data_IF_360537110170
#
_entry.id   IF_360537110170
#
_cell.length_a   1.000
_cell.length_b   1.000
_cell.length_c   1.000
_cell.angle_alpha   90.00
_cell.angle_beta   90.00
_cell.angle_gamma   90.00
#
_symmetry.space_group_name_H-M   'P 1'
#
loop_
_entity.id
_entity.type
_entity.pdbx_description
1 polymer ?
#
# COMPACT_ATOMS: atom_id res chain seq x y z
N UNK A 1 6.10 14.21 -24.71
CA UNK A 1 4.72 14.56 -23.72
C UNK A 1 3.66 13.00 -24.57
N UNK A 2 3.74 12.34 -25.77
CA UNK A 2 2.70 11.21 -25.87
C UNK A 2 3.02 10.23 -25.17
N UNK A 3 4.66 10.31 -25.57
CA UNK A 3 4.82 8.91 -24.67
C UNK A 3 4.81 9.02 -23.45
N UNK A 4 4.97 9.84 -22.42
CA UNK A 4 4.79 10.50 -21.14
C UNK A 4 3.67 9.77 -20.51
N UNK A 5 2.73 10.44 -21.21
CA UNK A 5 1.40 10.07 -20.69
C UNK A 5 0.75 8.91 -20.97
N UNK A 6 1.02 7.71 -21.81
CA UNK A 6 1.19 6.65 -22.49
C UNK A 6 2.18 5.61 -21.55
N UNK A 7 2.70 6.32 -20.95
CA UNK A 7 3.91 5.45 -19.71
C UNK A 7 3.29 5.70 -18.06
N UNK A 8 2.37 6.61 -17.74
CA UNK A 8 1.60 7.16 -16.60
C UNK A 8 -0.01 6.56 -17.02
N UNK A 9 -0.26 6.85 -18.31
CA UNK A 9 -1.44 5.53 -18.46
C UNK A 9 -1.47 4.16 -18.02
N UNK A 10 -0.28 3.53 -18.69
CA UNK A 10 0.15 2.58 -18.56
C UNK A 10 0.61 2.31 -16.83
N UNK A 11 1.11 2.99 -15.92
CA UNK A 11 0.96 2.54 -15.11
C UNK A 11 -0.13 2.51 -14.24
N UNK A 12 -0.99 3.30 -14.53
CA UNK A 12 -2.27 2.90 -13.64
C UNK A 12 -2.98 2.02 -14.07
N UNK A 13 -2.86 1.67 -15.21
CA UNK A 13 -3.65 0.43 -15.69
C UNK A 13 -3.02 -0.95 -15.38
N UNK A 14 -1.42 -0.71 -15.26
CA UNK A 14 -1.04 -2.03 -14.89
C UNK A 14 -1.24 -2.19 -13.31
N UNK A 15 -0.96 -1.20 -12.39
CA UNK A 15 -1.63 -1.26 -11.14
C UNK A 15 -3.31 -1.54 -11.05
N UNK A 16 -3.78 -1.41 -11.56
CA UNK A 16 -5.46 -1.92 -11.57
C UNK A 16 -5.78 -3.53 -12.01
N UNK A 17 -4.55 -4.05 -12.06
CA UNK A 17 -4.46 -5.50 -12.11
C UNK A 17 -5.35 -6.69 -11.14
N UNK A 18 -6.00 -6.51 -11.09
CA UNK A 18 -6.65 -7.56 -9.61
C UNK A 18 -6.17 -8.85 -9.26
N UNK A 19 -4.42 -9.08 -9.43
CA UNK A 19 -3.69 -10.17 -8.95
C UNK A 19 -4.27 -11.14 -8.09
N UNK A 20 -4.32 -10.23 -7.13
CA UNK A 20 -5.20 -11.23 -5.66
C UNK A 20 -6.25 -11.71 -5.63
N UNK A 21 -7.28 -11.45 -6.29
CA UNK A 21 -8.55 -11.63 -6.51
C UNK A 21 -8.86 -12.88 -7.50
N UNK A 22 -7.96 -12.43 -8.94
CA UNK A 22 -7.81 -13.87 -10.09
C UNK A 22 -7.20 -14.66 -9.28
N UNK A 23 -5.95 -14.72 -8.40
CA UNK A 23 -5.13 -16.16 -7.96
C UNK A 23 -6.67 -16.05 -6.89
N UNK A 24 -7.23 -15.85 -6.47
CA UNK A 24 -8.62 -16.24 -5.42
C UNK A 24 -9.80 -17.15 -6.05
N UNK A 25 -10.12 -16.58 -7.31
CA UNK A 25 -10.47 -17.02 -8.12
C UNK A 25 -10.04 -18.38 -9.04
N UNK A 26 -8.73 -18.67 -9.36
CA UNK A 26 -8.64 -19.38 -9.43
C UNK A 26 -7.87 -20.74 -8.81
N UNK A 27 -8.58 -20.43 -7.46
CA UNK A 27 -8.91 -21.46 -6.72
C UNK A 27 -9.90 -22.37 -5.94
N UNK A 28 -11.49 -21.44 -6.78
CA UNK A 28 -12.83 -21.87 -6.25
C UNK A 28 -12.92 -20.33 -5.26
N UNK A 29 -12.50 -19.26 -5.29
CA UNK A 29 -12.78 -18.88 -4.21
C UNK A 29 -13.07 -17.04 -4.30
N UNK A 30 -14.11 -16.64 -4.17
CA UNK A 30 -14.45 -14.87 -4.44
C UNK A 30 -13.88 -14.25 -2.89
N UNK A 31 -12.81 -13.70 -3.18
CA UNK A 31 -12.20 -12.97 -2.27
C UNK A 31 -12.49 -11.17 -2.21
N UNK A 32 -13.12 -10.78 -3.60
CA UNK A 32 -13.29 -9.61 -3.79
C UNK A 32 -14.04 -8.52 -2.65
N UNK A 33 -14.34 -9.23 -1.67
CA UNK A 33 -15.17 -8.31 -0.83
C UNK A 33 -14.21 -8.43 0.74
N UNK A 34 -13.18 -9.23 0.42
CA UNK A 34 -12.28 -9.45 2.19
C UNK A 34 -11.53 -7.81 1.72
N UNK A 35 -11.63 -6.92 2.87
CA UNK A 35 -10.77 -5.59 3.77
C UNK A 35 -9.27 -5.83 3.06
N UNK A 36 -8.72 -6.53 3.38
CA UNK A 36 -7.19 -7.74 3.35
C UNK A 36 -7.22 -8.73 2.26
N UNK A 37 -6.86 -8.52 0.97
CA UNK A 37 -7.04 -9.69 0.01
C UNK A 37 -5.44 -10.89 0.42
N UNK A 38 -4.71 -9.80 1.01
CA UNK A 38 -3.12 -10.67 0.93
C UNK A 38 -3.94 -11.74 2.74
N UNK A 39 -4.41 -11.31 3.77
CA UNK A 39 -4.49 -11.83 4.69
C UNK A 39 -5.83 -13.12 4.57
N UNK A 40 -6.66 -12.31 3.84
CA UNK A 40 -7.68 -13.50 3.09
C UNK A 40 -6.96 -14.83 2.29
N UNK A 41 -5.71 -14.28 1.30
CA UNK A 41 -5.22 -15.69 0.84
C UNK A 41 -3.96 -16.54 1.32
N UNK A 42 -3.62 -15.81 2.61
CA UNK A 42 -2.81 -16.41 3.44
C UNK A 42 -3.68 -17.59 4.15
N UNK A 43 -4.82 -17.07 4.86
CA UNK A 43 -5.81 -18.04 5.29
C UNK A 43 -6.35 -19.07 4.61
N UNK A 44 -6.90 -18.27 3.79
CA UNK A 44 -7.98 -19.61 2.83
C UNK A 44 -7.26 -20.39 1.89
N UNK A 45 -5.74 -20.11 1.34
CA UNK A 45 -5.52 -20.50 0.15
C UNK A 45 -3.97 -21.24 0.78
N UNK A 46 -3.18 -20.44 1.30
CA UNK A 46 -1.98 -20.55 2.16
C UNK A 46 -1.00 -19.46 1.90
N UNK A 47 0.32 -19.54 2.78
CA UNK A 47 1.44 -19.06 3.11
C UNK A 47 2.10 -18.35 1.48
N UNK A 48 2.14 -19.38 0.37
CA UNK A 48 2.82 -20.02 -1.18
C UNK A 48 1.62 -18.21 -1.97
N UNK A 49 0.39 -18.70 -1.51
CA UNK A 49 -0.39 -17.42 -2.39
C UNK A 49 -0.03 -16.06 -2.16
N UNK A 50 -0.20 -16.15 -0.73
CA UNK A 50 -0.27 -14.45 -0.49
C UNK A 50 1.16 -14.11 -0.72
N UNK A 51 2.10 -14.65 -0.78
CA UNK A 51 3.80 -14.01 -0.94
C UNK A 51 3.78 -14.19 -2.03
N UNK A 52 3.12 -14.79 -3.05
CA UNK A 52 2.70 -14.56 -4.43
C UNK A 52 2.62 -13.43 -5.02
N UNK A 53 1.02 -13.01 -4.19
CA UNK A 53 0.47 -12.38 -4.65
C UNK A 53 1.20 -10.37 -4.09
N UNK A 54 1.93 -10.65 -3.14
CA UNK A 54 2.03 -9.57 -2.73
C UNK A 54 3.78 -8.93 -3.26
N UNK A 55 4.39 -10.48 -4.24
CA UNK A 55 5.60 -9.98 -4.72
C UNK A 55 4.94 -9.33 -6.03
N UNK A 56 4.22 -9.81 -6.77
CA UNK A 56 3.26 -9.64 -7.82
C UNK A 56 2.82 -8.09 -7.84
N UNK A 57 2.43 -7.42 -6.75
CA UNK A 57 2.32 -5.90 -6.20
C UNK A 57 3.06 -5.61 -5.97
N UNK A 58 4.35 -5.66 -5.19
CA UNK A 58 5.44 -5.26 -5.49
C UNK A 58 5.95 -4.75 -6.61
N UNK A 59 6.04 -5.83 -7.67
CA UNK A 59 6.85 -5.92 -8.86
C UNK A 59 5.70 -4.80 -9.32
N UNK A 60 4.30 -4.18 -9.73
CA UNK A 60 3.97 -3.86 -10.25
C UNK A 60 4.38 -2.25 -9.92
N UNK A 61 4.85 -2.12 -8.77
CA UNK A 61 5.60 -0.13 -8.24
C UNK A 61 6.96 -0.31 -9.00
N UNK A 62 7.51 -1.46 -9.39
CA UNK A 62 8.40 -1.59 -10.07
C UNK A 62 9.15 -0.95 -11.36
N UNK A 63 7.60 -1.89 -12.21
CA UNK A 63 8.30 -2.35 -13.32
C UNK A 63 7.93 -1.14 -14.55
N UNK A 64 7.43 -0.47 -14.03
CA UNK A 64 7.19 1.14 -15.08
C UNK A 64 7.83 1.69 -14.80
N UNK A 65 8.73 1.88 -13.84
CA UNK A 65 10.17 3.12 -13.51
C UNK A 65 10.93 2.07 -14.36
N UNK A 66 11.35 1.05 -14.06
CA UNK A 66 12.68 0.48 -15.09
C UNK A 66 12.08 0.39 -15.94
N UNK A 67 10.83 0.44 -17.20
CA UNK A 67 10.88 0.02 -18.25
C UNK A 67 10.80 1.77 -18.85
N UNK A 68 10.46 2.54 -18.15
CA UNK A 68 10.60 4.26 -18.74
C UNK A 68 12.04 4.85 -18.61
N UNK A 69 12.99 3.98 -17.67
CA UNK A 69 14.01 4.47 -17.11
C UNK A 69 14.84 4.11 -18.75
N UNK A 70 14.54 2.89 -18.98
CA UNK A 70 15.56 2.13 -20.12
C UNK A 70 15.10 2.56 -20.97
N UNK A 71 14.10 3.25 -21.71
CA UNK A 71 13.26 3.68 -22.64
C UNK A 71 14.09 5.41 -22.91
N UNK A 72 14.89 5.75 -22.15
CA UNK A 72 14.95 7.19 -22.07
C UNK A 72 13.95 8.13 -21.52
N UNK A 73 12.48 7.84 -21.12
CA UNK A 73 11.76 8.81 -21.12
C UNK A 73 12.03 9.73 -19.98
N UNK A 74 11.79 11.00 -19.96
CA UNK A 74 11.68 11.99 -19.21
C UNK A 74 11.35 11.48 -17.92
N UNK A 75 12.41 11.74 -16.68
CA UNK A 75 12.62 11.53 -15.32
C UNK A 75 11.42 11.87 -14.35
N UNK A 76 10.56 12.71 -14.62
CA UNK A 76 9.64 13.04 -13.83
C UNK A 76 8.26 12.19 -14.04
N UNK A 77 7.70 11.70 -15.49
CA UNK A 77 6.98 10.98 -15.86
C UNK A 77 7.44 9.53 -15.50
N UNK A 78 8.71 9.06 -15.55
CA UNK A 78 8.83 7.36 -14.88
C UNK A 78 8.76 7.72 -13.66
N UNK A 79 8.82 8.82 -12.87
CA UNK A 79 8.65 8.90 -11.04
C UNK A 79 6.83 8.83 -11.49
N UNK A 80 6.22 9.50 -11.98
CA UNK A 80 4.79 9.31 -11.57
C UNK A 80 4.37 7.98 -12.84
N UNK A 81 5.10 7.48 -13.48
CA UNK A 81 4.05 6.23 -13.49
C UNK A 81 4.13 5.08 -12.60
N UNK A 82 5.08 5.58 -11.97
CA UNK A 82 5.14 4.54 -10.29
C UNK A 82 4.23 4.93 -9.27
N UNK A 83 4.12 6.20 -9.63
CA UNK A 83 2.73 6.41 -8.42
C UNK A 83 1.53 6.31 -9.28
N UNK A 84 1.35 6.35 -10.46
CA UNK A 84 0.31 5.98 -11.12
C UNK A 84 -0.53 4.54 -10.78
N UNK A 85 0.85 3.39 -10.73
CA UNK A 85 0.64 2.16 -10.55
C UNK A 85 -0.12 1.89 -9.12
N UNK A 86 0.33 2.53 -7.93
CA UNK A 86 -0.20 2.62 -6.94
C UNK A 86 -1.56 3.29 -6.58
N UNK A 87 -1.56 4.38 -7.69
CA UNK A 87 -3.22 5.37 -7.30
C UNK A 87 -4.37 3.91 -8.26
N UNK A 88 -3.71 2.80 -9.33
CA UNK A 88 -4.43 1.95 -10.13
C UNK A 88 -4.87 1.10 -8.96
N UNK A 89 -3.88 0.31 -8.21
CA UNK A 89 -4.17 -0.16 -7.31
C UNK A 89 -4.98 0.19 -5.89
N UNK A 90 -5.17 1.12 -6.03
CA UNK A 90 -5.94 1.83 -4.89
C UNK A 90 -7.69 1.93 -5.27
N UNK A 91 -7.42 2.25 -6.54
CA UNK A 91 -9.30 3.19 -7.22
C UNK A 91 -8.54 2.31 -8.80
N UNK A 92 -9.15 1.13 -8.78
CA UNK A 92 -9.34 0.04 -10.18
C UNK A 92 -9.93 -0.02 -10.84
N UNK A 93 -10.71 0.49 -11.85
CA UNK A 93 -11.79 1.03 -12.59
C UNK A 93 -12.59 -0.25 -12.67
N UNK A 94 -11.87 -2.05 -12.97
CA UNK A 94 -13.29 -3.22 -12.95
C UNK A 94 -13.99 -3.10 -11.45
N UNK A 95 -13.29 -2.84 -10.42
CA UNK A 95 -14.03 -2.84 -9.60
C UNK A 95 -14.45 -1.85 -8.20
N UNK A 96 -15.16 -0.74 -9.62
CA UNK A 96 -15.53 0.41 -8.98
C UNK A 96 -15.05 1.35 -8.08
N UNK A 97 -13.64 1.35 -8.44
CA UNK A 97 -12.85 2.13 -7.51
C UNK A 97 -12.25 1.51 -6.10
N UNK A 98 -12.91 0.43 -5.88
CA UNK A 98 -12.70 -0.52 -4.56
C UNK A 98 -11.39 -1.62 -4.62
N UNK A 99 -10.61 -0.81 -4.57
CA UNK A 99 -9.02 -1.33 -4.42
C UNK A 99 -8.31 -1.29 -2.83
N UNK A 100 -7.14 -2.03 -3.41
CA UNK A 100 -6.63 -2.62 -2.17
C UNK A 100 -5.50 -1.20 -1.56
N UNK A 101 -4.78 -1.30 -0.30
CA UNK A 101 -3.88 0.10 0.63
C UNK A 101 -2.82 0.36 -0.41
N UNK A 102 -2.26 0.01 -1.49
CA UNK A 102 -1.31 0.12 -2.02
C UNK A 102 -0.04 0.40 -1.12
N UNK A 103 0.25 -0.17 -0.35
CA UNK A 103 1.41 -0.34 0.25
C UNK A 103 2.62 -1.47 0.14
N UNK A 104 2.16 -2.24 -0.55
CA UNK A 104 3.27 -2.90 -1.22
C UNK A 104 3.89 -2.39 -2.68
N UNK A 105 3.19 -1.59 -3.32
CA UNK A 105 3.63 -1.24 -4.89
C UNK A 105 4.28 -0.32 -4.29
N UNK A 106 3.66 0.57 -2.81
CA UNK A 106 4.18 1.94 -2.50
C UNK A 106 5.70 1.90 -2.03
N UNK A 107 5.69 1.05 -1.38
CA UNK A 107 7.60 0.52 -0.64
C UNK A 107 8.09 0.49 -2.09
N UNK A 108 7.43 -0.37 -3.35
CA UNK A 108 8.36 -0.60 -4.14
C UNK A 108 8.71 1.07 -5.21
N UNK A 109 7.95 1.78 -5.16
CA UNK A 109 8.10 2.95 -5.92
C UNK A 109 8.70 3.78 -5.12
N UNK A 110 9.10 3.92 -3.36
CA UNK A 110 10.01 4.58 -3.00
C UNK A 110 11.53 3.92 -2.84
N UNK A 111 11.61 2.71 -2.87
CA UNK A 111 12.76 1.48 -3.11
C UNK A 111 13.56 2.13 -4.73
N UNK A 112 12.79 1.68 -5.83
CA UNK A 112 13.31 2.08 -7.00
C UNK A 112 13.90 3.39 -7.61
N UNK A 113 12.87 4.14 -7.05
CA UNK A 113 13.39 5.98 -7.77
C UNK A 113 13.65 5.98 -6.56
N UNK A 114 14.30 5.68 -5.60
CA UNK A 114 15.62 6.19 -4.33
C UNK A 114 16.95 5.59 -5.29
N UNK A 115 16.42 4.41 -5.75
CA UNK A 115 18.27 3.72 -6.39
C UNK A 115 18.13 4.37 -7.53
N UNK A 116 17.50 4.38 -8.15
CA UNK A 116 17.50 4.73 -10.07
C UNK A 116 18.07 6.18 -10.04
N UNK A 117 17.55 7.27 -8.69
CA UNK A 117 17.94 8.40 -9.15
C UNK A 117 18.91 8.84 -8.06
N UNK A 118 19.30 7.78 -7.44
CA UNK A 118 20.50 8.49 -6.61
C UNK A 118 19.95 8.98 -5.16
N UNK A 119 18.72 8.77 -4.85
CA UNK A 119 18.21 9.67 -3.49
C UNK A 119 18.21 8.80 -2.20
N UNK A 120 19.30 7.85 -2.06
CA UNK A 120 19.64 7.01 -0.93
C UNK A 120 19.40 7.73 0.37
N UNK A 121 18.89 8.61 0.49
CA UNK A 121 18.40 9.07 1.81
C UNK A 121 16.70 8.85 2.40
N UNK A 122 16.21 8.65 1.11
CA UNK A 122 14.65 8.53 1.30
C UNK A 122 14.59 7.04 1.37
N UNK A 123 16.06 6.24 1.62
CA UNK A 123 15.40 4.50 1.98
C UNK A 123 15.96 4.39 3.25
N UNK A 124 16.05 5.23 4.34
CA UNK A 124 15.58 5.66 5.40
C UNK A 124 14.39 4.71 5.84
N UNK A 125 13.25 5.51 5.12
CA UNK A 125 11.83 5.21 5.46
C UNK A 125 11.60 3.52 5.52
N UNK A 126 12.66 2.87 4.84
CA UNK A 126 12.48 1.19 4.83
C UNK A 126 12.49 0.54 6.35
N UNK A 127 13.51 1.66 7.29
CA UNK A 127 13.49 1.08 8.62
C UNK A 127 12.16 1.20 9.59
N UNK A 128 10.93 2.16 9.01
CA UNK A 128 9.92 2.41 9.47
C UNK A 128 8.64 1.22 8.72
N UNK A 129 9.15 0.90 7.63
CA UNK A 129 8.05 -0.08 6.60
C UNK A 129 8.68 -1.53 7.59
N UNK A 130 10.29 -1.71 7.92
CA UNK A 130 10.23 -3.09 8.34
C UNK A 130 9.89 -2.98 9.55
N UNK A 131 10.11 -1.74 10.22
CA UNK A 131 9.87 -1.90 12.04
C UNK A 131 8.24 -2.34 12.38
N UNK A 132 7.46 -1.45 11.62
CA UNK A 132 5.86 -1.60 11.60
C UNK A 132 5.54 -3.91 11.07
N UNK A 133 5.95 -3.41 10.18
CA UNK A 133 5.73 -4.92 9.62
C UNK A 133 6.71 -5.85 10.87
N UNK A 134 7.77 -5.97 11.44
CA UNK A 134 8.88 -6.75 12.44
C UNK A 134 7.32 -6.51 13.69
N UNK A 135 7.37 -5.48 14.54
CA UNK A 135 6.50 -5.57 15.37
C UNK A 135 5.21 -6.00 15.20
N UNK A 136 4.33 -5.64 14.55
CA UNK A 136 3.28 -6.49 13.71
C UNK A 136 3.53 -8.05 14.18
N UNK A 137 4.61 -8.71 13.66
CA UNK A 137 4.80 -9.70 13.32
C UNK A 137 5.31 -10.79 15.04
N UNK A 138 6.08 -10.08 15.79
CA UNK A 138 6.55 -10.20 16.94
C UNK A 138 5.38 -10.36 18.07
N UNK A 139 4.45 -9.61 17.76
CA UNK A 139 3.17 -9.58 18.69
C UNK A 139 2.05 -10.98 18.12
N UNK A 140 2.31 -10.82 17.10
CA UNK A 140 1.58 -11.85 16.53
C UNK A 140 1.95 -13.35 16.78
N UNK A 141 2.94 -13.42 16.72
CA UNK A 141 4.08 -15.08 17.57
C UNK A 141 3.81 -15.01 19.10
N UNK A 142 3.61 -13.67 19.90
CA UNK A 142 3.90 -13.94 21.11
C UNK A 142 2.03 -14.04 21.45
N UNK A 143 1.22 -13.64 21.18
CA UNK A 143 0.13 -13.84 21.28
C UNK A 143 -0.64 -15.27 21.12
N UNK A 144 -0.42 -16.19 19.93
CA UNK A 144 -0.02 -17.51 19.37
C UNK A 144 0.49 -18.33 20.83
N UNK A 145 1.95 -18.20 21.39
CA UNK A 145 2.21 -18.86 22.11
C UNK A 145 1.77 -18.44 23.90
N UNK A 146 0.81 -17.23 24.33
CA UNK A 146 0.29 -16.98 25.38
C UNK A 146 -1.23 -18.13 25.47
N UNK A 147 -1.61 -18.90 24.51
CA UNK A 147 -2.56 -19.87 24.13
C UNK A 147 -4.09 -19.06 24.24
N UNK A 148 -3.87 -17.44 23.82
CA UNK A 148 -4.95 -16.58 23.46
C UNK A 148 -5.32 -16.53 22.23
N UNK A 149 -4.88 -18.15 21.25
CA UNK A 149 -5.92 -18.56 20.21
C UNK A 149 -7.36 -18.90 20.25
N UNK A 150 -8.11 -17.45 20.57
CA UNK A 150 -9.57 -17.47 20.30
C UNK A 150 -9.59 -18.54 18.61
N UNK A 151 -10.67 -19.62 18.88
CA UNK A 151 -10.77 -20.60 17.47
C UNK A 151 -10.68 -20.08 16.15
N UNK A 152 -10.19 -21.17 15.77
CA UNK A 152 -9.28 -20.75 13.86
C UNK A 152 -10.91 -20.12 13.20
N UNK A 153 -11.59 -19.69 13.67
CA UNK A 153 -13.15 -19.00 13.57
C UNK A 153 -12.68 -17.43 13.70
N UNK A 154 -12.26 -17.38 14.68
CA UNK A 154 -12.20 -15.49 15.22
C UNK A 154 -11.63 -14.69 14.61
N UNK A 155 -12.54 -13.88 14.55
CA UNK A 155 -12.50 -12.32 13.80
C UNK A 155 -10.75 -11.88 13.97
N UNK A 156 -10.35 -11.30 12.89
CA UNK A 156 -9.17 -10.43 13.28
C UNK A 156 -9.06 -9.65 13.91
N UNK A 157 -7.89 -9.68 14.58
CA UNK A 157 -7.97 -8.84 16.42
C UNK A 157 -8.51 -7.35 15.76
N UNK A 158 -9.00 -7.30 17.63
CA UNK A 158 -9.91 -6.16 17.62
C UNK A 158 -9.30 -4.93 17.42
N UNK A 159 -9.80 -3.64 16.54
CA UNK A 159 -9.05 -2.68 16.30
C UNK A 159 -8.44 -2.04 17.32
N UNK A 160 -8.19 -2.35 18.98
CA UNK A 160 -7.79 -1.96 19.75
C UNK A 160 -6.48 -3.12 20.38
N UNK A 161 -6.19 -3.58 19.56
CA UNK A 161 -5.23 -4.90 19.27
C UNK A 161 -3.54 -4.08 18.67
N UNK A 162 -2.63 -4.25 19.53
CA UNK A 162 -1.44 -2.95 19.06
C UNK A 162 -0.65 -3.83 17.65
N UNK A 163 -1.32 -5.42 16.69
CA UNK A 163 -1.26 -5.33 15.92
C UNK A 163 -1.85 -4.69 14.66
N UNK A 164 -3.36 -4.19 14.85
CA UNK A 164 -3.79 -3.20 13.91
C UNK A 164 -3.48 -2.54 13.96
N UNK A 165 -2.20 -1.91 14.92
CA UNK A 165 -2.14 -0.46 14.79
C UNK A 165 -0.54 0.17 13.85
N UNK A 166 0.45 -0.87 14.47
CA UNK A 166 1.90 -0.53 14.12
C UNK A 166 2.17 -1.12 13.04
N UNK A 167 1.46 -1.96 11.79
CA UNK A 167 1.89 -1.91 10.47
C UNK A 167 1.80 -1.01 9.43
N UNK A 168 0.24 -0.18 9.98
CA UNK A 168 -0.42 1.36 9.23
C UNK A 168 0.28 2.54 9.85
N UNK A 169 0.84 2.40 10.74
CA UNK A 169 1.26 3.58 11.07
C UNK A 169 2.92 3.36 10.98
N UNK A 170 3.53 2.32 10.97
CA UNK A 170 4.99 2.34 10.52
C UNK A 170 4.96 2.59 8.93
N UNK A 171 4.06 2.17 7.76
CA UNK A 171 3.85 2.41 6.98
C UNK A 171 3.44 3.90 6.41
N UNK A 172 2.52 4.90 7.43
CA UNK A 172 2.32 6.25 7.14
C UNK A 172 3.90 6.76 7.59
N UNK A 173 4.56 6.29 8.82
CA UNK A 173 5.66 7.10 9.05
C UNK A 173 7.02 6.77 7.70
N UNK A 174 6.86 5.57 7.38
CA UNK A 174 7.75 5.51 6.31
C UNK A 174 7.65 5.92 4.92
N UNK A 175 6.45 6.38 4.30
CA UNK A 175 6.20 7.37 3.56
C UNK A 175 6.49 8.72 3.62
N UNK A 176 5.75 9.17 4.72
CA UNK A 176 6.33 10.46 5.51
C UNK A 176 7.76 11.00 5.55
N UNK A 177 8.74 9.97 5.92
CA UNK A 177 10.02 9.89 5.58
C UNK A 177 10.72 9.92 4.48
N UNK A 178 10.10 9.16 3.48
CA UNK A 178 10.75 8.99 1.94
C UNK A 178 10.66 10.47 1.16
N UNK A 179 8.97 11.00 1.55
CA UNK A 179 8.98 12.54 0.94
C UNK A 179 9.80 13.31 1.45
N UNK A 180 9.95 13.58 2.76
CA UNK A 180 10.26 14.35 3.44
C UNK A 180 11.91 14.06 3.20
N UNK A 181 12.84 13.01 3.51
CA UNK A 181 14.18 12.82 2.69
C UNK A 181 14.60 13.32 1.84
N UNK A 182 13.50 12.44 0.78
CA UNK A 182 13.93 12.97 -0.86
C UNK A 182 13.84 14.67 -1.05
N UNK A 183 13.17 15.28 -0.26
CA UNK A 183 12.78 16.56 -0.32
C UNK A 183 14.07 17.60 0.19
N UNK A 184 14.53 17.20 0.98
CA UNK A 184 15.91 17.59 1.74
C UNK A 184 17.33 17.25 0.89
N UNK A 185 17.01 16.74 0.01
CA UNK A 185 18.14 15.69 -0.61
C UNK A 185 18.37 16.54 -2.00
N UNK A 186 19.69 16.81 -2.24
CA UNK A 186 20.24 17.92 -3.37
C UNK A 186 19.97 16.88 -4.32
N UNK A 187 19.28 18.38 -5.70
CA UNK A 187 19.26 17.50 -6.86
C UNK A 187 17.65 16.37 -7.33
N UNK A 188 17.23 16.35 -6.08
CA UNK A 188 15.83 15.57 -5.95
C UNK A 188 14.51 16.27 -6.76
N UNK A 189 14.93 17.19 -7.80
CA UNK A 189 13.53 17.65 -8.24
C UNK A 189 12.84 16.50 -8.87
N UNK A 190 12.77 15.60 -9.40
CA UNK A 190 12.17 14.49 -9.78
C UNK A 190 11.61 13.59 -8.70
N UNK A 191 12.41 12.90 -8.09
CA UNK A 191 11.75 11.97 -7.19
C UNK A 191 10.64 12.62 -5.91
N UNK A 192 11.60 13.82 -5.61
CA UNK A 192 10.48 14.65 -4.17
C UNK A 192 9.25 15.30 -4.68
N UNK A 193 8.94 15.19 -5.83
CA UNK A 193 7.08 15.63 -6.05
C UNK A 193 6.89 14.51 -6.47
N UNK A 194 7.46 13.35 -6.95
CA UNK A 194 6.62 11.88 -7.03
C UNK A 194 6.25 11.18 -5.44
N UNK A 195 7.10 11.15 -4.62
CA UNK A 195 7.12 10.59 -3.47
C UNK A 195 6.28 11.72 -2.73
N UNK A 196 6.04 12.93 -2.61
CA UNK A 196 5.15 13.70 -2.39
C UNK A 196 3.83 13.26 -2.68
N UNK A 197 3.98 13.22 -3.81
CA UNK A 197 2.47 12.44 -4.27
C UNK A 197 1.80 11.18 -4.05
N UNK A 198 2.97 10.62 -4.09
CA UNK A 198 2.58 9.00 -3.47
C UNK A 198 1.77 9.37 -2.04
N UNK A 199 2.67 9.99 -0.95
CA UNK A 199 2.30 10.39 0.65
C UNK A 199 0.49 10.74 0.29
N UNK A 200 0.64 11.68 -0.84
CA UNK A 200 -0.69 12.57 -0.44
C UNK A 200 -2.14 11.51 -0.94
N UNK A 201 -1.26 10.60 -2.25
CA UNK A 201 -2.62 9.88 -2.55
C UNK A 201 -2.83 8.93 -1.52
N UNK A 202 -1.87 7.92 -0.64
CA UNK A 202 -1.98 7.32 0.36
C UNK A 202 -2.75 7.79 1.50
N UNK A 203 -2.48 8.98 1.84
CA UNK A 203 -3.21 9.80 2.97
C UNK A 203 -5.40 9.96 2.23
N UNK A 204 -5.50 10.19 1.31
CA UNK A 204 -6.38 10.17 0.37
C UNK A 204 -7.09 9.35 0.58
N UNK A 205 -6.75 7.94 0.60
CA UNK A 205 -6.98 6.89 0.12
C UNK A 205 -7.36 6.06 1.68
N UNK A 206 -6.84 6.36 2.91
CA UNK A 206 -7.15 5.99 4.33
C UNK A 206 -8.01 6.98 4.90
N UNK A 207 -8.32 8.14 4.28
CA UNK A 207 -8.86 9.15 4.74
C UNK A 207 -10.64 9.02 4.10
N UNK A 208 -10.48 8.26 2.93
CA UNK A 208 -11.56 7.89 2.16
C UNK A 208 -12.04 6.46 1.66
N UNK A 209 -11.21 5.44 2.94
CA UNK A 209 -11.41 4.21 2.45
C UNK A 209 -12.99 4.24 3.52
N UNK A 210 -14.38 3.50 2.81
CA UNK A 210 -15.51 3.51 3.14
C UNK A 210 -16.82 4.20 3.90
N UNK A 211 -15.90 5.65 3.24
CA UNK A 211 -16.18 7.20 3.70
C UNK A 211 -17.74 7.28 3.69
N UNK A 212 -18.40 6.70 2.61
CA UNK A 212 -19.50 6.22 1.74
C UNK A 212 -20.18 5.27 2.71
N UNK A 213 -20.14 4.52 3.31
CA UNK A 213 -20.47 3.18 4.13
C UNK A 213 -21.15 4.39 5.44
N UNK A 214 -19.90 4.89 6.15
CA UNK A 214 -20.03 5.64 7.37
C UNK A 214 -20.73 6.90 7.24
N UNK A 215 -20.88 7.88 6.47
CA UNK A 215 -21.62 8.68 6.24
C UNK A 215 -23.05 8.13 5.81
N UNK A 216 -23.31 7.21 5.46
CA UNK A 216 -24.79 6.90 5.56
C UNK A 216 -25.23 6.46 6.80
N UNK A 217 -24.04 5.94 7.68
CA UNK A 217 -24.49 5.32 9.16
C UNK A 217 -24.61 7.01 9.84
N UNK A 218 -24.14 7.84 9.43
CA UNK A 218 -23.94 9.00 10.25
C UNK A 218 -22.86 9.24 11.19
N UNK A 219 -22.20 8.26 11.34
CA UNK A 219 -21.08 8.10 12.09
C UNK A 219 -19.69 9.31 11.82
N UNK A 220 -19.62 10.15 10.71
CA UNK A 220 -18.54 10.54 10.45
C UNK A 220 -18.31 11.57 11.60
N UNK A 221 -17.03 11.50 12.12
CA UNK A 221 -16.68 12.61 13.62
C UNK A 221 -15.01 12.57 13.57
N UNK A 222 -14.18 13.60 14.01
CA UNK A 222 -13.39 14.06 13.78
C UNK A 222 -12.28 13.33 14.44
N UNK A 223 -12.56 12.83 15.52
CA UNK A 223 -12.06 11.33 15.94
C UNK A 223 -11.99 10.10 15.08
N UNK A 224 -12.74 10.13 14.32
CA UNK A 224 -12.81 8.87 13.51
C UNK A 224 -11.96 9.03 12.26
N UNK A 225 -12.06 9.82 11.88
CA UNK A 225 -10.85 10.72 10.43
C UNK A 225 -9.47 10.71 11.07
N UNK A 226 -9.21 11.22 12.44
CA UNK A 226 -7.57 10.63 12.97
C UNK A 226 -7.52 9.66 12.90
N UNK A 227 -8.18 8.31 13.61
CA UNK A 227 -8.18 7.16 13.77
C UNK A 227 -7.66 6.12 12.49
N UNK A 228 -8.41 6.95 10.99
CA UNK A 228 -7.96 6.18 10.25
C UNK A 228 -6.66 6.86 9.50
N UNK A 229 -6.56 8.36 9.55
CA UNK A 229 -5.02 8.60 9.26
C UNK A 229 -4.18 7.97 9.65
N UNK A 230 -4.34 7.43 11.26
CA UNK A 230 -3.43 7.19 11.47
C UNK A 230 -2.83 5.27 12.12
N UNK A 231 -4.35 4.74 11.49
CA UNK A 231 -4.14 3.41 12.40
C UNK A 231 -5.11 2.57 10.70
N UNK A 232 -5.49 3.63 10.00
CA UNK A 232 -6.13 3.19 8.59
C UNK A 232 -7.50 2.05 8.92
N UNK A 233 -8.05 2.47 10.01
CA UNK A 233 -9.07 1.45 10.36
C UNK A 233 -9.69 2.09 11.72
N UNK A 234 -10.83 2.18 11.89
CA UNK A 234 -11.72 2.40 13.35
C UNK A 234 -11.30 1.42 14.24
N UNK A 235 -10.77 2.85 15.48
CA UNK A 235 -10.89 1.90 16.88
C UNK A 235 -12.52 1.73 17.56
N UNK A 236 -12.47 0.19 17.26
CA UNK A 236 -14.00 0.24 18.01
C UNK A 236 -13.66 0.74 19.49
N UNK A 237 -14.73 1.57 20.02
CA UNK A 237 -14.18 1.81 21.65
C UNK A 237 -15.62 1.16 22.47
#
# INVERSE_FOLDING_TARGET
MLAELMLIGAGYLFGSLPFSVALGRLRGLDISQEEDLHIALWHKIGKKAAILAGSVDFFKGVMLILVGFGLGIPSLAVAFSGVASVAGQMWPPPYGGHGERGNAPGVAVVMTLSLVYGVYWALLSLVFFAGGAAFAYYYERRSTSSGETGDAGARPPTASHPLALSLPFGMLLGFTVAAVASWLSEGSTTVAPALLALLIIIVVRRLTADLKADRRKGNVTTRMLAQRFLFDQLLEG
#
